data_IF_745322641112
#
_entry.id   IF_745322641112
#
_cell.length_a   1.000
_cell.length_b   1.000
_cell.length_c   1.000
_cell.angle_alpha   90.00
_cell.angle_beta   90.00
_cell.angle_gamma   90.00
#
_symmetry.space_group_name_H-M   'P 1'
#
loop_
_entity.id
_entity.type
_entity.pdbx_description
1 polymer ?
#
# COMPACT_ATOMS: atom_id res chain seq x y z
N UNK A 1 -1.59 10.77 25.40
CA UNK A 1 -3.00 11.06 24.74
C UNK A 1 -3.08 9.95 23.86
N UNK A 2 -3.25 8.48 24.49
CA UNK A 2 -3.37 7.69 23.92
C UNK A 2 -4.12 7.91 22.29
N UNK A 3 -3.85 8.01 20.90
CA UNK A 3 -4.92 8.48 19.96
C UNK A 3 -6.01 7.24 20.10
N UNK A 4 -7.17 7.55 20.45
CA UNK A 4 -8.59 6.43 20.30
C UNK A 4 -8.17 5.58 19.25
N UNK A 5 -8.66 4.50 19.34
CA UNK A 5 -8.47 3.63 18.34
C UNK A 5 -9.87 3.85 17.21
N UNK A 6 -10.18 4.72 17.28
CA UNK A 6 -12.03 5.34 16.11
C UNK A 6 -10.71 6.39 15.70
N UNK A 7 -9.96 7.48 16.43
CA UNK A 7 -9.04 8.49 15.39
C UNK A 7 -8.24 7.32 14.67
N UNK A 8 -7.75 6.24 15.00
CA UNK A 8 -6.69 5.74 14.16
C UNK A 8 -7.46 5.08 12.85
N UNK A 9 -8.02 4.70 12.88
CA UNK A 9 -9.20 3.80 12.37
C UNK A 9 -9.86 4.72 11.08
N UNK A 10 -10.62 5.67 11.58
CA UNK A 10 -11.01 6.73 10.50
C UNK A 10 -9.65 7.51 9.82
N UNK A 11 -8.51 8.00 10.05
CA UNK A 11 -7.67 7.94 9.77
C UNK A 11 -7.07 7.24 8.45
N UNK A 12 -7.22 5.95 8.84
CA UNK A 12 -6.72 4.79 7.81
C UNK A 12 -7.68 4.80 6.57
N UNK A 13 -9.09 4.73 6.94
CA UNK A 13 -10.01 4.78 5.69
C UNK A 13 -9.62 6.15 4.80
N UNK A 14 -9.44 7.25 5.62
CA UNK A 14 -9.44 8.65 4.67
C UNK A 14 -8.23 8.46 4.28
N UNK A 15 -6.89 8.60 4.72
CA UNK A 15 -5.49 8.55 3.67
C UNK A 15 -6.00 7.41 2.92
N UNK A 16 -6.47 6.13 3.19
CA UNK A 16 -6.38 5.03 2.33
C UNK A 16 -7.45 5.02 1.08
N UNK A 17 -8.43 5.35 1.46
CA UNK A 17 -9.49 5.91 0.24
C UNK A 17 -9.15 6.84 -0.97
N UNK A 18 -8.71 7.77 -0.19
CA UNK A 18 -7.86 8.99 -1.14
C UNK A 18 -6.95 8.37 -2.10
N UNK A 19 -6.00 7.03 -2.01
CA UNK A 19 -5.62 6.99 -2.37
C UNK A 19 -5.77 6.61 -4.24
N UNK A 20 -7.24 6.10 -4.37
CA UNK A 20 -8.09 5.64 -5.41
C UNK A 20 -8.34 6.92 -5.87
N UNK A 21 -8.59 7.85 -5.71
CA UNK A 21 -8.87 9.43 -5.86
C UNK A 21 -7.54 9.63 -6.90
N UNK A 22 -6.26 9.80 -5.97
CA UNK A 22 -5.32 10.17 -6.37
C UNK A 22 -4.31 9.84 -7.76
N UNK A 23 -4.99 7.86 -7.84
CA UNK A 23 -4.69 7.45 -8.65
C UNK A 23 -5.51 7.80 -10.18
N UNK A 24 -6.82 7.61 -9.76
CA UNK A 24 -7.45 8.31 -11.32
C UNK A 24 -6.91 9.49 -11.45
N UNK A 25 -7.23 10.42 -10.73
CA UNK A 25 -6.62 12.26 -10.96
C UNK A 25 -5.26 11.92 -11.87
N UNK A 26 -4.51 11.41 -11.36
CA UNK A 26 -3.03 11.26 -11.61
C UNK A 26 -2.48 10.61 -13.06
N UNK A 27 -3.35 9.43 -13.30
CA UNK A 27 -3.39 8.87 -14.28
C UNK A 27 -4.13 9.62 -15.54
N UNK A 28 -4.49 10.72 -15.41
CA UNK A 28 -5.09 11.79 -16.53
C UNK A 28 -3.57 12.17 -17.00
N UNK A 29 -2.83 12.78 -16.10
CA UNK A 29 -2.00 13.48 -16.37
C UNK A 29 -0.34 12.99 -16.57
N UNK A 30 -0.09 11.60 -15.83
CA UNK A 30 0.72 10.74 -16.31
C UNK A 30 0.53 9.23 -16.99
N UNK A 31 1.25 8.24 -17.28
CA UNK A 31 1.66 7.23 -17.14
C UNK A 31 1.66 6.45 -15.47
N UNK A 32 0.85 5.12 -15.51
CA UNK A 32 0.35 4.93 -14.24
C UNK A 32 1.84 4.24 -13.83
N UNK A 33 3.09 4.11 -14.51
CA UNK A 33 4.77 3.67 -14.11
C UNK A 33 4.73 5.18 -13.55
N UNK A 34 4.84 6.03 -14.50
CA UNK A 34 5.22 7.50 -14.27
C UNK A 34 5.07 8.37 -12.91
N UNK A 35 3.41 8.02 -12.56
CA UNK A 35 2.71 8.52 -11.33
C UNK A 35 3.09 7.02 -10.01
N UNK A 36 3.65 6.12 -10.36
CA UNK A 36 4.17 5.42 -9.19
C UNK A 36 5.29 5.71 -9.06
N UNK A 37 6.21 5.62 -9.63
CA UNK A 37 7.84 5.89 -9.56
C UNK A 37 8.11 7.11 -8.46
N UNK A 38 7.08 8.40 -9.15
CA UNK A 38 7.02 9.50 -8.12
C UNK A 38 6.63 9.43 -7.16
N UNK A 39 5.49 8.40 -6.97
CA UNK A 39 5.29 8.32 -5.47
C UNK A 39 6.14 7.34 -4.36
N UNK A 40 6.71 6.56 -5.01
CA UNK A 40 7.89 5.61 -4.28
C UNK A 40 9.10 6.21 -3.89
N UNK A 41 9.16 7.14 -4.86
CA UNK A 41 10.24 7.54 -4.78
C UNK A 41 10.19 8.84 -3.46
N UNK A 42 9.16 9.49 -3.28
CA UNK A 42 8.81 10.65 -2.21
C UNK A 42 8.67 9.60 -1.32
N UNK A 43 7.94 8.53 -1.08
CA UNK A 43 7.68 7.78 0.10
C UNK A 43 9.18 6.71 0.37
N UNK A 44 9.93 6.30 -0.16
CA UNK A 44 11.43 5.89 0.22
C UNK A 44 12.12 7.48 0.70
N UNK A 45 12.55 8.55 0.26
CA UNK A 45 12.64 9.98 0.78
C UNK A 45 12.60 10.04 2.09
N UNK A 46 10.89 9.69 2.73
CA UNK A 46 10.53 10.39 3.69
C UNK A 46 10.76 9.23 4.35
N UNK A 47 10.55 7.90 4.32
CA UNK A 47 10.78 7.13 5.02
C UNK A 47 12.37 6.31 5.34
N UNK A 48 12.83 6.66 4.23
CA UNK A 48 14.32 6.61 4.29
C UNK A 48 15.24 7.38 5.04
N UNK A 49 14.87 8.54 4.94
CA UNK A 49 15.45 9.92 5.48
C UNK A 49 14.82 9.50 7.05
N UNK A 50 13.33 9.58 7.42
CA UNK A 50 13.66 9.07 8.89
C UNK A 50 14.06 7.97 9.44
N UNK A 51 14.41 6.80 8.46
CA UNK A 51 15.02 5.74 9.14
C UNK A 51 16.39 6.37 9.64
N UNK A 52 17.43 7.17 8.64
CA UNK A 52 18.53 7.40 8.96
C UNK A 52 18.61 8.45 9.95
N UNK A 53 17.19 9.72 10.11
CA UNK A 53 17.25 10.09 11.44
C UNK A 53 17.58 9.57 12.78
N UNK A 54 16.01 8.29 12.64
CA UNK A 54 15.75 7.91 13.99
C UNK A 54 16.60 6.53 14.08
N UNK A 55 16.99 5.79 13.70
CA UNK A 55 17.49 4.48 13.75
C UNK A 55 19.51 4.41 13.77
N UNK A 56 19.71 3.82 15.06
CA UNK A 56 21.14 3.45 15.11
C UNK A 56 21.72 1.79 14.84
N UNK A 57 20.70 1.21 14.56
CA UNK A 57 20.56 -0.40 14.06
C UNK A 57 20.67 -1.18 13.05
N UNK A 58 21.57 -1.88 12.90
CA UNK A 58 21.69 -2.61 11.84
C UNK A 58 20.46 -3.48 11.42
N UNK A 59 19.94 -3.68 9.86
CA UNK A 59 19.17 -4.88 9.99
C UNK A 59 19.57 -6.21 9.61
N UNK A 60 19.70 -6.92 9.68
CA UNK A 60 19.39 -8.04 8.97
C UNK A 60 19.38 -8.66 7.94
N UNK A 61 20.55 -9.02 7.14
CA UNK A 61 20.17 -9.54 5.61
C UNK A 61 18.66 -10.02 4.97
N UNK A 62 18.40 -11.06 5.93
CA UNK A 62 17.32 -12.05 6.00
C UNK A 62 15.84 -11.09 6.34
N UNK A 63 16.03 -10.60 6.56
CA UNK A 63 14.91 -9.75 7.25
C UNK A 63 14.62 -8.67 5.84
N UNK A 64 15.52 -8.30 5.84
CA UNK A 64 15.33 -7.13 4.61
C UNK A 64 14.84 -8.24 3.23
N UNK A 65 15.37 -9.16 2.62
CA UNK A 65 14.95 -9.83 2.01
C UNK A 65 13.44 -10.01 2.31
N UNK A 66 12.83 -10.59 3.39
CA UNK A 66 11.61 -10.89 3.60
C UNK A 66 10.92 -9.56 3.11
N UNK A 67 11.23 -8.44 4.09
CA UNK A 67 10.64 -7.41 3.86
C UNK A 67 10.49 -6.63 2.35
N UNK A 68 11.53 -6.85 1.70
CA UNK A 68 11.79 -6.86 0.19
C UNK A 68 10.44 -7.63 -0.29
N UNK A 69 10.34 -8.87 -0.56
CA UNK A 69 9.26 -9.35 -0.65
C UNK A 69 8.33 -9.53 -0.68
N UNK A 70 7.66 -9.10 0.67
CA UNK A 70 6.37 -8.02 0.82
C UNK A 70 5.52 -6.69 0.50
N UNK A 71 7.33 -5.68 0.38
CA UNK A 71 7.19 -4.58 -0.07
C UNK A 71 6.83 -4.79 -1.80
N UNK A 72 7.18 -5.65 -2.40
CA UNK A 72 6.99 -6.21 -4.19
C UNK A 72 5.94 -6.42 -4.35
N UNK A 73 5.46 -7.60 -3.28
CA UNK A 73 3.84 -8.39 -3.62
C UNK A 73 2.87 -7.27 -3.21
N UNK A 74 3.22 -6.53 -2.00
CA UNK A 74 1.73 -5.58 -1.91
C UNK A 74 1.79 -4.30 -2.53
N UNK A 75 2.94 -3.30 -2.76
CA UNK A 75 3.36 -2.60 -3.21
C UNK A 75 3.50 -2.40 -4.84
N UNK A 76 4.01 -3.62 -5.28
CA UNK A 76 4.38 -3.88 -6.45
C UNK A 76 3.42 -4.42 -7.47
N UNK A 77 2.79 -5.61 -6.85
CA UNK A 77 2.24 -6.20 -7.35
C UNK A 77 0.13 -5.99 -7.20
N UNK A 78 0.48 -5.56 -5.97
CA UNK A 78 -1.41 -4.99 -5.42
C UNK A 78 -1.86 -4.05 -5.65
N UNK A 79 -0.87 -2.44 -5.43
CA UNK A 79 -0.83 -1.46 -5.33
C UNK A 79 -0.68 -1.26 -7.08
N UNK A 80 0.50 -1.44 -7.50
CA UNK A 80 1.27 -1.28 -9.30
C UNK A 80 -0.43 -1.85 -10.09
N UNK A 81 -1.16 -3.01 -9.83
CA UNK A 81 -2.10 -3.92 -10.42
C UNK A 81 -3.54 -2.67 -10.20
N UNK A 82 -3.82 -1.79 -9.47
CA UNK A 82 -4.71 -0.79 -8.65
C UNK A 82 -4.62 -0.06 -9.82
N UNK A 83 -3.34 0.76 -10.12
CA UNK A 83 -3.07 2.14 -10.22
C UNK A 83 -2.86 1.74 -11.95
N UNK A 84 -2.33 0.52 -12.29
CA UNK A 84 -2.70 0.18 -13.88
C UNK A 84 -4.29 0.20 -14.40
N UNK A 85 -4.87 -0.68 -13.21
CA UNK A 85 -6.21 -0.60 -13.90
C UNK A 85 -6.82 0.66 -13.84
N UNK A 86 -6.53 1.17 -13.42
CA UNK A 86 -6.90 2.60 -13.38
C UNK A 86 -6.89 3.66 -14.37
N UNK A 87 -5.61 3.01 -14.94
CA UNK A 87 -4.77 4.26 -15.80
C UNK A 87 -5.05 3.34 -17.22
N UNK A 88 -5.97 2.11 -17.40
CA UNK A 88 -6.78 1.55 -18.59
C UNK A 88 -8.15 1.75 -18.64
N UNK A 89 -8.65 2.95 -17.46
CA UNK A 89 -9.66 3.05 -17.78
C UNK A 89 -11.05 2.88 -16.69
N UNK A 90 -10.21 1.69 -16.18
CA UNK A 90 -11.63 1.15 -14.52
C UNK A 90 -12.05 2.31 -13.70
N UNK A 91 -12.83 2.83 -13.49
CA UNK A 91 -13.48 3.18 -12.42
C UNK A 91 -12.90 3.54 -10.96
N UNK A 92 -12.40 4.47 -10.56
CA UNK A 92 -11.66 4.44 -9.02
C UNK A 92 -12.83 3.65 -8.23
N UNK A 93 -13.72 3.87 -8.41
CA UNK A 93 -15.12 2.72 -7.28
C UNK A 93 -14.79 1.62 -7.40
N UNK A 94 -15.14 0.99 -8.59
CA UNK A 94 -14.97 -0.48 -8.85
C UNK A 94 -13.71 -0.80 -8.52
N UNK A 95 -12.59 -0.36 -8.84
CA UNK A 95 -11.50 -0.71 -8.29
C UNK A 95 -11.28 -0.73 -6.48
N UNK A 96 -12.17 0.20 -6.18
CA UNK A 96 -11.72 0.15 -5.07
C UNK A 96 -12.72 -1.53 -4.22
N UNK A 97 -14.15 -0.80 -4.64
CA UNK A 97 -14.86 -2.65 -4.47
C UNK A 97 -14.38 -3.83 -4.60
N UNK A 98 -13.71 -4.07 -5.22
CA UNK A 98 -12.49 -5.18 -5.77
C UNK A 98 -11.42 -5.13 -4.76
N UNK A 99 -10.68 -4.14 -4.45
CA UNK A 99 -9.82 -4.04 -3.38
C UNK A 99 -10.35 -4.09 -2.04
N UNK A 100 -11.53 -4.41 -1.61
CA UNK A 100 -12.21 -4.31 -0.32
C UNK A 100 -12.44 -5.64 -0.07
N UNK A 101 -12.42 -6.76 -1.95
CA UNK A 101 -12.52 -8.26 -1.67
C UNK A 101 -11.09 -8.56 -0.43
N UNK A 102 -10.05 -8.04 -0.80
CA UNK A 102 -8.45 -8.49 -0.25
C UNK A 102 -8.83 -8.67 1.42
N UNK A 103 -9.27 -8.23 2.28
CA UNK A 103 -9.00 -8.64 3.88
C UNK A 103 -10.39 -9.99 3.54
N UNK A 104 -11.38 -10.00 3.19
CA UNK A 104 -12.27 -11.41 3.22
C UNK A 104 -11.59 -12.32 2.53
N UNK A 105 -10.61 -12.37 1.47
CA UNK A 105 -10.01 -13.20 1.21
C UNK A 105 -8.76 -13.63 2.14
N UNK A 106 -8.05 -12.54 2.76
CA UNK A 106 -6.94 -13.01 4.12
C UNK A 106 -7.77 -13.75 5.01
N UNK A 107 -8.69 -13.18 5.23
CA UNK A 107 -9.11 -14.01 6.32
C UNK A 107 -9.86 -15.08 6.22
N UNK A 108 -10.28 -15.39 4.88
CA UNK A 108 -10.93 -17.08 4.76
C UNK A 108 -9.34 -18.20 4.70
N UNK A 109 -7.97 -16.81 4.54
CA UNK A 109 -7.05 -18.06 3.79
C UNK A 109 -6.37 -18.12 5.74
N UNK A 110 -6.37 -17.22 5.75
CA UNK A 110 -6.12 -17.41 7.49
C UNK A 110 -5.92 -18.41 8.14
N UNK A 111 -6.95 -18.95 8.17
CA UNK A 111 -6.28 -20.41 8.89
C UNK A 111 -6.06 -21.33 8.36
N UNK A 112 -6.00 -21.23 7.38
CA UNK A 112 -5.56 -22.58 6.45
C UNK A 112 -4.07 -22.24 6.77
N UNK A 113 -3.45 -21.03 6.10
CA UNK A 113 -2.32 -20.92 6.09
C UNK A 113 -1.66 -20.27 6.68
N UNK A 114 -2.17 -19.93 7.86
CA UNK A 114 -1.32 -19.70 9.12
C UNK A 114 -1.53 -20.38 10.31
N UNK A 115 -2.65 -21.53 10.14
CA UNK A 115 -2.72 -22.47 11.35
C UNK A 115 -3.62 -21.89 12.59
N UNK A 116 -4.19 -20.65 12.33
CA UNK A 116 -5.08 -20.36 13.08
C UNK A 116 -6.88 -20.41 12.94
N UNK A 117 -7.47 -21.55 13.57
CA UNK A 117 -8.76 -21.62 13.68
C UNK A 117 -9.62 -20.83 14.40
#
# INVERSE_FOLDING_TARGET
>A
MPISAAVTSIGLVVMWTSGFIGAELGTREATADTLLMWRFLAAAAVLGGAWLLLRRRRIPSRALAEQAAIGALSQGGYLGGIVWAVGLGVPSGTAALIAAVQPLAAGALAGRLLGEA
#
